data_IF_642485964084
#
_entry.id   IF_642485964084
#
_cell.length_a   1.000
_cell.length_b   1.000
_cell.length_c   1.000
_cell.angle_alpha   90.00
_cell.angle_beta   90.00
_cell.angle_gamma   90.00
#
_symmetry.space_group_name_H-M   'P 1'
#
loop_
_entity.id
_entity.type
_entity.pdbx_description
1 polymer ?
#
# COMPACT_ATOMS: atom_id res chain seq x y z
N UNK A 1 -55.18 -35.85 40.21
CA UNK A 1 -54.99 -37.29 39.66
C UNK A 1 -53.38 -37.63 39.60
N UNK A 2 -52.60 -37.96 40.67
CA UNK A 2 -50.97 -38.50 40.15
C UNK A 2 -51.65 -39.74 40.08
N UNK A 3 -50.94 -40.07 39.02
CA UNK A 3 -50.45 -41.46 38.25
C UNK A 3 -49.12 -41.91 39.07
N UNK A 4 -49.23 -43.11 39.72
CA UNK A 4 -48.08 -43.73 40.11
C UNK A 4 -47.49 -44.11 39.40
N UNK A 5 -46.12 -43.53 39.11
CA UNK A 5 -44.94 -43.98 38.33
C UNK A 5 -44.56 -43.10 37.10
N UNK A 6 -43.79 -41.70 37.41
CA UNK A 6 -42.93 -41.58 36.72
C UNK A 6 -44.12 -40.63 35.59
N UNK A 7 -45.06 -40.56 35.33
CA UNK A 7 -45.86 -40.05 33.59
C UNK A 7 -46.63 -39.06 33.94
N UNK A 8 -47.13 -38.40 33.24
CA UNK A 8 -47.93 -36.74 33.18
C UNK A 8 -48.89 -37.22 32.04
N UNK A 9 -49.94 -36.66 32.20
CA UNK A 9 -50.84 -36.31 30.90
C UNK A 9 -50.75 -35.11 30.41
N UNK A 10 -50.59 -34.48 28.84
CA UNK A 10 -49.84 -33.47 28.30
C UNK A 10 -51.20 -33.14 27.84
N UNK A 11 -51.98 -31.70 28.65
CA UNK A 11 -53.45 -31.67 27.91
C UNK A 11 -53.72 -30.81 26.80
N UNK A 12 -52.32 -31.17 25.94
CA UNK A 12 -52.55 -30.36 24.46
C UNK A 12 -51.72 -31.67 23.69
N UNK A 13 -51.24 -32.29 23.91
CA UNK A 13 -51.90 -33.66 22.65
C UNK A 13 -52.21 -34.57 23.56
N UNK A 14 -53.21 -34.83 24.64
CA UNK A 14 -53.69 -35.75 25.44
C UNK A 14 -53.11 -37.36 25.87
N UNK A 15 -51.84 -37.31 25.19
CA UNK A 15 -50.79 -38.44 25.43
C UNK A 15 -50.12 -38.57 27.19
N UNK A 16 -49.93 -39.63 27.85
CA UNK A 16 -49.41 -39.80 28.96
C UNK A 16 -47.91 -40.28 28.55
N UNK A 17 -46.86 -39.17 29.29
CA UNK A 17 -45.53 -39.72 28.75
C UNK A 17 -44.66 -39.28 30.09
N UNK A 18 -43.36 -39.24 29.86
CA UNK A 18 -42.68 -39.67 31.02
C UNK A 18 -42.76 -38.20 31.32
N UNK A 19 -42.31 -38.22 32.90
CA UNK A 19 -42.19 -36.86 33.18
C UNK A 19 -40.89 -35.99 33.20
N UNK A 20 -39.48 -36.52 32.34
CA UNK A 20 -38.66 -35.95 32.06
C UNK A 20 -39.00 -35.70 30.47
N UNK A 21 -39.98 -35.74 29.81
CA UNK A 21 -40.31 -35.19 28.13
C UNK A 21 -41.25 -33.84 28.97
N UNK A 22 -40.95 -33.54 29.94
CA UNK A 22 -41.92 -32.35 30.49
C UNK A 22 -40.54 -31.81 30.81
N UNK A 23 -40.90 -29.99 30.67
CA UNK A 23 -39.86 -28.96 31.47
C UNK A 23 -39.49 -29.04 32.60
N UNK A 24 -38.53 -28.86 33.34
CA UNK A 24 -38.25 -28.46 34.81
C UNK A 24 -39.27 -27.05 34.68
N UNK A 25 -40.04 -26.68 35.78
CA UNK A 25 -40.97 -25.69 36.20
C UNK A 25 -41.45 -26.07 38.02
N UNK A 26 -40.20 -24.84 38.92
CA UNK A 26 -41.04 -25.00 40.35
C UNK A 26 -42.50 -24.67 40.69
N UNK A 27 -43.06 -24.14 39.62
CA UNK A 27 -44.02 -23.10 39.99
C UNK A 27 -45.34 -24.23 40.42
N UNK A 28 -45.12 -25.74 39.37
CA UNK A 28 -46.35 -26.59 39.46
C UNK A 28 -45.89 -27.36 40.86
N UNK A 29 -46.83 -27.56 41.44
CA UNK A 29 -46.52 -28.51 42.41
C UNK A 29 -46.18 -30.10 42.41
N UNK A 30 -45.95 -30.57 41.36
CA UNK A 30 -44.85 -31.83 40.87
C UNK A 30 -43.47 -30.85 39.99
N UNK A 31 -43.29 -29.81 40.38
CA UNK A 31 -42.01 -29.66 39.52
C UNK A 31 -42.20 -29.97 38.14
N UNK A 32 -43.12 -29.74 37.21
CA UNK A 32 -42.85 -30.26 35.90
C UNK A 32 -43.80 -29.63 35.13
N UNK A 33 -43.51 -28.67 34.19
CA UNK A 33 -44.54 -28.08 32.97
C UNK A 33 -45.40 -28.72 32.81
N UNK A 34 -46.84 -27.99 32.80
CA UNK A 34 -48.03 -28.70 32.26
C UNK A 34 -48.18 -28.73 31.05
N UNK A 35 -47.12 -28.88 30.13
CA UNK A 35 -47.21 -28.86 28.60
C UNK A 35 -46.04 -30.00 28.60
N UNK A 36 -46.13 -30.93 27.29
CA UNK A 36 -44.56 -31.58 27.06
C UNK A 36 -43.89 -31.15 26.28
N UNK A 37 -42.31 -31.57 26.24
CA UNK A 37 -41.34 -30.27 25.42
C UNK A 37 -42.33 -30.28 23.86
N UNK A 38 -42.45 -31.20 23.32
CA UNK A 38 -42.98 -31.29 22.26
C UNK A 38 -44.25 -30.05 22.07
N UNK A 39 -45.05 -30.22 22.69
CA UNK A 39 -46.22 -29.12 22.53
C UNK A 39 -46.21 -28.07 23.05
N UNK A 40 -45.21 -27.45 23.99
CA UNK A 40 -44.39 -26.23 24.36
C UNK A 40 -43.87 -26.01 23.16
N UNK A 41 -42.88 -26.72 22.71
CA UNK A 41 -41.79 -25.86 21.36
C UNK A 41 -42.75 -25.27 20.28
N UNK A 42 -43.86 -26.17 20.43
CA UNK A 42 -44.92 -25.90 19.62
C UNK A 42 -45.75 -24.61 19.71
N UNK A 43 -46.31 -24.22 20.17
CA UNK A 43 -47.27 -23.14 20.82
C UNK A 43 -46.03 -22.18 21.22
N UNK A 44 -44.94 -22.65 21.56
CA UNK A 44 -43.80 -21.33 21.70
C UNK A 44 -43.50 -20.61 20.26
N UNK A 45 -43.24 -21.75 19.15
CA UNK A 45 -42.91 -21.40 17.74
C UNK A 45 -44.31 -20.12 17.19
N UNK A 46 -45.61 -20.86 17.43
CA UNK A 46 -46.06 -20.31 16.77
C UNK A 46 -46.63 -18.89 18.03
N UNK A 47 -46.52 -18.51 18.66
CA UNK A 47 -46.96 -17.31 19.31
C UNK A 47 -45.58 -16.37 19.46
N UNK A 48 -44.23 -16.90 18.87
CA UNK A 48 -43.44 -15.61 18.58
C UNK A 48 -43.55 -15.61 17.26
N UNK A 49 -43.86 -16.58 16.00
CA UNK A 49 -44.48 -16.45 14.86
C UNK A 49 -45.23 -15.23 14.62
N UNK A 50 -46.31 -14.97 15.55
CA UNK A 50 -47.68 -14.18 15.53
C UNK A 50 -47.27 -12.83 16.32
N UNK A 51 -46.19 -12.78 17.15
CA UNK A 51 -45.36 -11.48 17.64
C UNK A 51 -45.00 -11.06 16.63
N UNK A 52 -44.04 -11.56 15.69
CA UNK A 52 -43.10 -11.16 15.18
C UNK A 52 -44.08 -10.72 13.59
N UNK A 53 -44.77 -11.14 13.15
CA UNK A 53 -45.86 -10.76 12.19
C UNK A 53 -46.74 -9.17 12.86
N UNK A 54 -47.22 -9.34 14.16
CA UNK A 54 -47.63 -7.77 14.79
C UNK A 54 -46.73 -6.83 14.39
N UNK A 55 -45.54 -7.25 14.31
CA UNK A 55 -44.38 -6.19 13.73
C UNK A 55 -43.76 -5.73 12.78
N UNK A 56 -44.74 -6.36 11.80
CA UNK A 56 -44.59 -6.39 10.33
C UNK A 56 -43.11 -7.34 9.79
N UNK A 57 -42.49 -8.03 10.87
CA UNK A 57 -41.46 -8.93 10.27
C UNK A 57 -41.50 -10.32 10.24
N UNK A 58 -41.15 -11.08 9.40
CA UNK A 58 -41.05 -12.11 8.63
C UNK A 58 -40.06 -12.54 9.73
N UNK A 59 -40.52 -14.19 9.91
CA UNK A 59 -39.72 -15.36 10.64
C UNK A 59 -39.13 -16.06 9.51
N UNK A 60 -37.63 -15.56 9.59
CA UNK A 60 -36.65 -16.94 8.41
C UNK A 60 -36.69 -18.09 9.07
N UNK A 61 -37.14 -19.02 7.92
CA UNK A 61 -37.38 -19.99 7.93
C UNK A 61 -36.14 -20.97 8.28
N UNK A 62 -35.94 -22.00 9.02
CA UNK A 62 -34.17 -22.52 8.92
C UNK A 62 -34.21 -23.31 7.69
N UNK A 63 -33.04 -22.56 7.09
CA UNK A 63 -32.76 -23.62 5.87
C UNK A 63 -31.55 -24.93 5.73
N UNK A 64 -32.23 -25.94 5.96
CA UNK A 64 -31.56 -27.56 5.61
C UNK A 64 -30.50 -27.16 5.16
N UNK A 65 -29.67 -27.63 5.71
CA UNK A 65 -27.63 -27.33 5.28
C UNK A 65 -27.14 -29.02 5.09
N UNK A 66 -26.20 -29.09 4.15
CA UNK A 66 -25.78 -30.44 4.58
C UNK A 66 -24.54 -30.30 5.75
N UNK A 67 -23.83 -31.27 6.21
CA UNK A 67 -22.34 -31.12 7.24
C UNK A 67 -21.56 -30.50 5.93
N UNK A 68 -20.23 -30.08 6.54
CA UNK A 68 -19.56 -29.50 5.87
C UNK A 68 -20.09 -28.28 5.01
N UNK A 69 -21.37 -27.41 4.85
CA UNK A 69 -21.69 -26.40 4.64
C UNK A 69 -22.56 -25.62 4.40
N UNK A 70 -22.25 -24.43 4.88
CA UNK A 70 -23.31 -22.91 5.27
C UNK A 70 -23.78 -21.86 4.47
N UNK A 71 -25.06 -21.90 4.75
CA UNK A 71 -25.93 -20.97 3.85
C UNK A 71 -25.48 -19.92 3.79
N UNK A 72 -25.39 -18.65 2.41
CA UNK A 72 -25.27 -17.50 2.34
C UNK A 72 -26.19 -16.18 2.73
N UNK A 73 -27.12 -15.87 3.53
CA UNK A 73 -28.37 -14.91 3.62
C UNK A 73 -28.27 -14.13 2.13
N UNK A 74 -26.80 -13.65 2.03
CA UNK A 74 -27.28 -12.73 0.67
C UNK A 74 -27.03 -13.18 -0.77
N UNK A 75 -26.66 -13.97 -1.57
CA UNK A 75 -26.66 -14.73 -2.42
C UNK A 75 -27.95 -15.88 -2.56
N UNK A 76 -28.56 -16.40 -1.36
CA UNK A 76 -28.99 -17.37 -0.74
C UNK A 76 -28.50 -19.07 -1.57
N UNK A 77 -27.33 -19.09 -1.54
CA UNK A 77 -26.90 -20.51 -1.80
C UNK A 77 -26.56 -20.89 -0.60
N UNK A 78 -25.72 -22.51 -1.27
CA UNK A 78 -25.90 -22.94 0.13
C UNK A 78 -24.60 -23.74 -0.22
N UNK A 79 -23.18 -23.21 0.69
CA UNK A 79 -21.57 -23.36 -0.20
C UNK A 79 -20.63 -24.61 0.86
N UNK A 80 -19.64 -25.05 0.73
CA UNK A 80 -18.74 -25.64 1.68
C UNK A 80 -18.24 -24.45 2.22
N UNK A 81 -17.90 -24.79 3.85
CA UNK A 81 -17.70 -23.82 5.02
C UNK A 81 -16.03 -23.07 4.26
N UNK A 82 -15.39 -23.96 3.96
CA UNK A 82 -14.11 -23.25 3.08
C UNK A 82 -14.45 -21.68 2.48
N UNK A 83 -15.45 -22.01 1.78
CA UNK A 83 -16.14 -20.34 1.14
C UNK A 83 -16.62 -19.76 1.62
N UNK A 84 -16.28 -19.46 3.62
CA UNK A 84 -16.59 -18.41 4.17
C UNK A 84 -15.39 -18.38 5.23
N UNK A 85 -15.31 -16.68 5.65
CA UNK A 85 -14.07 -16.15 6.48
C UNK A 85 -14.06 -16.81 7.43
N UNK A 86 -13.39 -16.97 8.43
CA UNK A 86 -13.12 -17.05 10.06
C UNK A 86 -13.50 -15.98 10.73
N UNK A 87 -14.54 -15.80 11.44
CA UNK A 87 -15.25 -14.92 12.19
C UNK A 87 -15.06 -15.96 13.76
N UNK A 88 -14.51 -15.34 14.65
CA UNK A 88 -14.46 -15.80 16.30
C UNK A 88 -16.11 -15.62 16.97
N UNK A 89 -16.59 -13.91 16.73
CA UNK A 89 -17.37 -13.23 17.22
C UNK A 89 -18.58 -14.25 16.78
N UNK A 90 -18.44 -15.03 15.72
CA UNK A 90 -20.09 -15.68 15.75
C UNK A 90 -19.90 -17.40 16.25
N UNK A 91 -20.96 -18.05 16.66
CA UNK A 91 -20.99 -18.85 17.19
C UNK A 91 -20.66 -20.12 16.49
N UNK A 92 -20.94 -19.98 14.69
CA UNK A 92 -20.08 -20.70 14.04
C UNK A 92 -18.84 -20.99 13.58
N UNK A 93 -18.44 -19.84 14.05
CA UNK A 93 -16.71 -19.25 13.93
C UNK A 93 -16.47 -19.16 12.58
N UNK A 94 -17.15 -18.86 11.42
CA UNK A 94 -17.37 -18.42 10.39
C UNK A 94 -18.44 -17.39 10.22
N UNK A 95 -17.78 -16.64 9.04
CA UNK A 95 -18.68 -14.93 8.61
C UNK A 95 -19.96 -15.36 8.22
N UNK A 96 -20.83 -14.24 8.39
CA UNK A 96 -22.44 -14.60 7.71
C UNK A 96 -22.68 -14.72 6.62
N UNK A 97 -21.86 -14.12 5.54
CA UNK A 97 -21.96 -14.28 3.96
C UNK A 97 -20.30 -15.15 3.50
N UNK A 98 -21.16 -15.56 2.32
CA UNK A 98 -19.84 -15.96 1.51
C UNK A 98 -18.51 -15.27 1.23
N UNK A 99 -17.45 -15.81 0.81
CA UNK A 99 -16.21 -14.36 0.53
C UNK A 99 -16.70 -13.42 -0.43
N UNK A 100 -17.23 -14.10 -1.46
CA UNK A 100 -17.31 -12.77 -2.61
C UNK A 100 -18.51 -12.16 -1.98
N UNK A 101 -19.61 -12.86 -1.32
CA UNK A 101 -20.98 -11.78 -0.53
C UNK A 101 -19.98 -11.04 0.42
N UNK A 102 -19.24 -10.91 1.15
CA UNK A 102 -18.92 -10.73 2.16
C UNK A 102 -17.73 -9.26 1.34
N UNK A 103 -17.05 -9.69 0.48
CA UNK A 103 -16.03 -8.78 -0.51
C UNK A 103 -16.47 -7.78 -0.85
N UNK A 104 -17.94 -8.05 -1.59
CA UNK A 104 -19.03 -6.75 -2.20
C UNK A 104 -20.18 -6.22 -0.62
N UNK A 105 -19.63 -6.60 0.46
CA UNK A 105 -21.04 -5.62 1.23
C UNK A 105 -19.67 -4.45 1.87
N UNK A 106 -18.15 -5.45 2.38
CA UNK A 106 -17.28 -4.34 2.78
C UNK A 106 -16.91 -3.38 1.48
N UNK A 107 -17.27 -3.29 0.30
CA UNK A 107 -17.34 -2.30 -0.31
C UNK A 107 -18.06 -1.60 -0.33
N UNK A 108 -19.44 -2.18 -0.11
CA UNK A 108 -20.47 -0.74 -0.16
C UNK A 108 -20.45 -0.02 0.79
N UNK A 109 -19.97 -1.08 1.93
CA UNK A 109 -20.07 -0.57 3.52
C UNK A 109 -19.25 0.66 3.61
N UNK A 110 -17.68 0.99 2.60
CA UNK A 110 -16.71 1.60 2.51
C UNK A 110 -17.18 2.56 1.96
N UNK A 111 -17.50 2.84 0.96
CA UNK A 111 -18.82 3.44 0.11
C UNK A 111 -19.06 4.47 0.38
N UNK A 112 -20.52 3.27 1.41
CA UNK A 112 -21.46 4.23 2.38
C UNK A 112 -20.59 5.58 4.00
N UNK A 113 -19.46 4.79 3.98
CA UNK A 113 -18.98 5.66 4.94
C UNK A 113 -18.16 6.62 4.49
N UNK A 114 -17.46 6.58 3.66
CA UNK A 114 -16.12 7.36 3.43
C UNK A 114 -16.67 7.73 1.72
N UNK A 115 -18.01 7.55 1.58
CA UNK A 115 -18.02 8.78 -0.43
C UNK A 115 -17.65 7.36 -1.29
N UNK A 116 -16.47 7.46 -1.61
CA UNK A 116 -15.67 6.70 -2.17
C UNK A 116 -14.69 5.40 -2.01
N UNK A 117 -14.52 4.48 -2.90
CA UNK A 117 -13.00 3.48 -2.50
C UNK A 117 -11.66 4.50 -2.36
N UNK A 118 -11.82 5.52 -3.19
CA UNK A 118 -10.49 6.33 -3.48
C UNK A 118 -10.29 7.62 -2.37
N UNK A 119 -11.68 8.01 -1.81
CA UNK A 119 -11.29 8.59 -0.49
C UNK A 119 -11.41 7.76 1.02
N UNK A 120 -11.39 6.90 0.95
CA UNK A 120 -11.22 5.97 2.07
C UNK A 120 -9.56 5.68 1.36
N UNK A 121 -9.14 5.15 0.73
CA UNK A 121 -7.35 5.13 0.78
C UNK A 121 -6.52 6.28 1.14
N UNK A 122 -7.25 7.52 0.17
CA UNK A 122 -6.32 8.95 0.44
C UNK A 122 -6.19 9.34 2.10
N UNK A 123 -7.84 9.25 2.87
CA UNK A 123 -7.61 9.68 4.28
C UNK A 123 -6.84 8.18 5.10
N UNK A 124 -7.13 6.78 4.69
CA UNK A 124 -6.05 5.94 5.46
C UNK A 124 -4.74 5.98 5.53
N UNK A 125 -4.45 6.48 4.18
CA UNK A 125 -2.75 6.31 3.83
C UNK A 125 -1.81 8.00 3.80
N UNK A 126 -2.61 8.62 3.77
CA UNK A 126 -2.02 10.26 3.69
C UNK A 126 -2.60 11.30 4.91
N UNK A 127 -4.08 10.53 5.15
CA UNK A 127 -4.65 11.76 6.45
C UNK A 127 -5.64 12.87 5.32
N UNK A 128 -5.62 12.68 4.01
CA UNK A 128 -6.45 13.43 3.51
C UNK A 128 -7.84 12.81 2.63
N UNK A 129 -8.65 13.86 1.91
CA UNK A 129 -9.85 13.47 1.77
C UNK A 129 -9.91 13.88 0.45
N UNK A 130 -10.74 13.16 -0.70
CA UNK A 130 -10.51 13.70 -2.39
C UNK A 130 -10.79 15.11 -2.64
N UNK A 131 -10.90 15.64 -1.51
CA UNK A 131 -11.42 17.43 -1.70
C UNK A 131 -10.37 17.87 -1.52
N UNK A 132 -9.58 17.51 -0.24
CA UNK A 132 -8.17 17.83 -0.24
C UNK A 132 -7.32 17.88 -1.53
N UNK A 133 -7.38 16.58 -2.32
CA UNK A 133 -6.62 16.23 -3.43
C UNK A 133 -6.85 17.53 -4.35
N UNK A 134 -8.36 17.55 -4.52
CA UNK A 134 -8.73 18.09 -5.46
C UNK A 134 -8.09 19.61 -5.40
N UNK A 135 -8.50 20.26 -4.28
CA UNK A 135 -7.77 21.76 -3.71
C UNK A 135 -6.42 21.99 -4.09
N UNK A 136 -5.38 20.91 -3.82
CA UNK A 136 -4.29 20.89 -3.90
C UNK A 136 -3.70 20.78 -5.57
N UNK A 137 -4.56 20.21 -6.17
CA UNK A 137 -4.27 19.74 -7.60
C UNK A 137 -4.58 21.28 -8.27
N UNK A 138 -5.44 21.69 -7.63
CA UNK A 138 -6.04 23.07 -8.02
C UNK A 138 -4.94 24.23 -7.82
N UNK A 139 -4.59 24.02 -6.52
CA UNK A 139 -3.44 25.08 -6.42
C UNK A 139 -2.21 25.24 -7.04
N UNK A 140 -2.05 23.65 -8.01
CA UNK A 140 -1.16 23.97 -8.89
C UNK A 140 -0.89 23.75 -10.00
N UNK A 141 -2.13 24.32 -10.45
CA UNK A 141 -2.99 24.57 -11.79
C UNK A 141 -3.16 23.38 -12.42
N UNK A 142 -4.07 22.47 -12.37
CA UNK A 142 -4.18 21.42 -12.32
C UNK A 142 -3.12 20.19 -12.91
N UNK A 143 -1.83 21.09 -12.51
CA UNK A 143 -0.62 20.23 -12.90
C UNK A 143 0.17 19.11 -11.94
N UNK A 144 1.38 18.36 -11.95
CA UNK A 144 2.22 18.21 -11.69
C UNK A 144 3.24 19.23 -11.13
N UNK A 145 4.06 19.08 -9.76
CA UNK A 145 4.04 20.07 -8.85
C UNK A 145 5.75 20.14 -9.54
N UNK A 146 6.46 19.43 -9.90
CA UNK A 146 7.70 19.16 -10.24
C UNK A 146 7.96 19.50 -12.10
N UNK A 147 7.42 18.54 -12.52
CA UNK A 147 7.40 19.04 -14.30
C UNK A 147 6.43 20.12 -14.75
N UNK A 148 5.43 20.29 -13.96
CA UNK A 148 4.54 21.40 -14.53
C UNK A 148 3.46 21.52 -16.27
N UNK A 149 3.65 20.14 -16.29
CA UNK A 149 3.90 19.38 -18.43
C UNK A 149 2.22 18.49 -18.25
N UNK A 150 2.50 17.95 -17.48
CA UNK A 150 0.98 17.21 -17.03
C UNK A 150 0.51 17.04 -15.84
N UNK A 151 -1.20 16.78 -15.91
CA UNK A 151 -1.58 16.73 -14.82
C UNK A 151 -1.03 15.73 -13.53
N UNK A 152 -1.25 16.20 -12.72
CA UNK A 152 -1.07 15.14 -11.42
C UNK A 152 -1.81 14.71 -11.09
N UNK A 153 -1.37 13.32 -10.87
CA UNK A 153 -2.47 12.01 -10.48
C UNK A 153 -1.65 11.38 -9.21
N UNK A 154 -0.86 11.53 -8.83
CA UNK A 154 -0.55 10.87 -7.45
C UNK A 154 -0.11 11.38 -6.12
N UNK A 155 -0.34 11.38 -5.14
CA UNK A 155 -0.13 12.49 -3.99
C UNK A 155 1.10 11.31 -3.34
N UNK A 156 2.26 12.94 -3.67
CA UNK A 156 3.67 12.69 -3.21
C UNK A 156 3.64 13.08 -1.21
N UNK A 157 5.01 12.31 -0.41
CA UNK A 157 4.51 12.39 0.75
C UNK A 157 5.91 12.20 1.26
N UNK A 158 6.50 12.89 2.32
CA UNK A 158 7.60 12.62 2.65
C UNK A 158 8.27 11.40 3.22
N UNK A 159 8.99 10.33 3.28
CA UNK A 159 8.87 8.94 3.53
C UNK A 159 9.43 8.84 5.38
N UNK A 160 9.80 9.93 5.85
CA UNK A 160 10.48 10.59 7.07
C UNK A 160 9.23 10.77 7.70
N UNK A 161 8.58 12.30 7.98
CA UNK A 161 7.33 12.52 8.41
C UNK A 161 6.18 12.07 8.18
N UNK A 162 5.81 11.34 6.97
CA UNK A 162 4.57 11.22 5.90
C UNK A 162 3.96 12.06 6.40
N UNK A 163 4.48 13.46 5.98
CA UNK A 163 3.42 14.96 5.20
C UNK A 163 3.17 15.01 4.12
N UNK A 164 2.40 15.41 3.45
CA UNK A 164 1.67 15.23 1.99
C UNK A 164 2.49 16.55 1.44
N UNK A 165 3.57 16.51 0.45
CA UNK A 165 3.96 17.17 0.07
C UNK A 165 3.35 17.99 -1.38
N UNK A 166 2.64 17.15 -1.99
CA UNK A 166 2.21 17.89 -3.34
C UNK A 166 1.15 16.03 -3.93
N UNK A 167 1.10 17.18 -5.11
CA UNK A 167 0.68 15.86 -6.05
C UNK A 167 1.26 15.51 -7.53
N UNK A 168 1.96 14.63 -7.84
CA UNK A 168 2.56 14.61 -9.08
C UNK A 168 2.17 13.61 -9.79
N UNK A 169 2.69 13.47 -10.89
CA UNK A 169 2.52 12.59 -12.27
C UNK A 169 3.14 11.72 -11.96
N UNK A 170 2.99 10.38 -12.58
CA UNK A 170 3.25 8.90 -12.30
C UNK A 170 5.18 9.09 -12.82
N UNK A 171 5.78 9.82 -13.58
CA UNK A 171 7.32 9.86 -14.16
C UNK A 171 7.63 10.10 -12.53
N UNK A 172 7.60 11.44 -12.45
CA UNK A 172 7.92 12.32 -11.32
C UNK A 172 7.93 11.77 -10.04
N UNK A 173 7.06 11.45 -9.74
CA UNK A 173 6.83 10.53 -8.48
C UNK A 173 7.40 9.23 -8.29
N UNK A 174 7.73 8.30 -9.53
CA UNK A 174 8.72 7.21 -9.34
C UNK A 174 10.52 7.84 -9.35
N UNK A 175 10.46 8.63 -10.36
CA UNK A 175 11.84 9.50 -10.48
C UNK A 175 12.73 9.18 -9.51
N UNK A 176 11.51 10.32 -8.32
CA UNK A 176 11.80 10.72 -6.94
C UNK A 176 12.44 9.44 -6.20
N UNK A 177 11.40 8.42 -6.60
CA UNK A 177 11.66 7.05 -5.51
C UNK A 177 12.76 6.41 -6.38
N UNK A 178 13.32 6.71 -7.26
CA UNK A 178 13.99 5.98 -7.70
C UNK A 178 16.01 6.91 -6.88
N UNK A 179 15.57 7.95 -6.79
CA UNK A 179 16.88 8.11 -6.04
C UNK A 179 16.51 8.37 -4.33
N UNK A 180 15.43 7.82 -3.94
CA UNK A 180 15.07 7.61 -2.67
C UNK A 180 15.03 9.07 -1.95
N UNK A 181 14.27 10.31 -2.96
CA UNK A 181 14.39 11.54 -2.20
C UNK A 181 15.69 11.79 -1.47
N UNK A 182 16.89 11.93 -2.34
CA UNK A 182 18.08 11.43 -1.60
C UNK A 182 18.43 13.26 -2.82
N UNK A 183 18.79 14.40 -2.06
CA UNK A 183 18.51 15.49 -2.38
C UNK A 183 20.07 15.68 -3.16
N UNK A 184 20.88 15.04 -2.49
CA UNK A 184 22.77 15.20 -3.08
C UNK A 184 22.74 13.83 -4.63
N UNK A 185 22.03 12.87 -4.73
CA UNK A 185 21.87 12.14 -5.90
C UNK A 185 20.93 12.72 -6.74
N UNK A 186 20.08 14.02 -6.63
CA UNK A 186 18.80 14.64 -7.63
C UNK A 186 20.07 15.36 -8.14
N UNK A 187 21.17 15.99 -7.22
CA UNK A 187 22.04 17.29 -7.96
C UNK A 187 22.95 16.40 -8.40
N UNK A 188 23.22 15.45 -8.19
CA UNK A 188 24.18 14.75 -8.91
C UNK A 188 23.91 13.94 -10.74
N UNK A 189 22.63 14.08 -10.23
CA UNK A 189 22.02 13.77 -11.87
C UNK A 189 21.76 15.05 -12.23
N UNK A 190 21.35 16.04 -11.96
CA UNK A 190 21.76 17.16 -12.33
C UNK A 190 22.47 17.70 -13.31
N UNK A 191 23.67 17.71 -12.63
CA UNK A 191 24.85 18.32 -12.69
C UNK A 191 25.18 16.98 -14.33
N UNK A 192 24.96 15.74 -13.87
CA UNK A 192 25.10 14.80 -14.64
C UNK A 192 24.44 15.13 -16.01
N UNK A 193 23.55 15.57 -16.58
CA UNK A 193 22.27 15.81 -17.48
C UNK A 193 23.04 17.15 -18.37
N UNK A 194 23.38 18.29 -17.87
CA UNK A 194 23.99 19.06 -17.91
C UNK A 194 25.53 19.08 -18.32
N UNK A 195 26.59 18.18 -18.42
CA UNK A 195 27.72 17.45 -18.86
C UNK A 195 28.56 17.53 -17.83
N UNK A 196 28.20 18.11 -16.73
CA UNK A 196 28.94 18.19 -15.80
C UNK A 196 29.49 16.90 -14.85
N UNK A 197 30.03 16.09 -14.00
CA UNK A 197 30.37 15.26 -13.76
C UNK A 197 31.46 15.24 -12.56
N UNK A 198 30.80 15.14 -10.98
CA UNK A 198 32.07 15.05 -10.08
C UNK A 198 32.55 13.59 -9.79
N UNK A 199 34.01 14.06 -10.13
CA UNK A 199 34.59 12.80 -9.61
C UNK A 199 35.04 13.09 -7.75
N UNK A 200 35.05 12.19 -7.26
CA UNK A 200 35.98 12.29 -5.71
C UNK A 200 37.07 11.51 -5.93
N UNK A 201 37.87 12.45 -5.15
CA UNK A 201 39.37 12.83 -5.21
C UNK A 201 39.77 11.47 -4.35
N UNK A 202 38.71 10.98 -3.22
CA UNK A 202 38.71 9.95 -2.50
C UNK A 202 38.49 7.97 -2.88
N UNK A 203 38.52 8.24 -4.42
CA UNK A 203 38.28 6.96 -5.33
C UNK A 203 40.20 6.50 -5.33
N UNK A 204 40.27 5.83 -4.41
CA UNK A 204 41.56 5.55 -4.31
C UNK A 204 41.84 4.54 -6.19
N UNK A 205 42.73 5.11 -6.96
CA UNK A 205 43.19 4.43 -8.35
C UNK A 205 43.63 3.21 -7.84
N UNK A 206 43.69 2.25 -7.48
CA UNK A 206 44.56 0.60 -7.33
C UNK A 206 45.29 0.73 -8.22
N UNK A 207 46.63 0.05 -8.06
CA UNK A 207 47.46 0.16 -9.23
C UNK A 207 47.51 -0.77 -10.39
N UNK A 208 47.34 -0.61 -11.21
CA UNK A 208 47.12 -1.43 -12.31
C UNK A 208 47.01 -3.11 -12.38
N UNK A 209 46.46 -3.55 -12.13
CA UNK A 209 46.30 -5.40 -11.93
C UNK A 209 46.04 -5.77 -13.10
N UNK A 210 46.55 -6.61 -13.99
CA UNK A 210 46.61 -6.96 -15.16
C UNK A 210 45.08 -7.79 -15.47
N UNK A 211 44.60 -7.67 -16.96
CA UNK A 211 43.93 -8.26 -17.40
C UNK A 211 42.75 -9.45 -16.46
N UNK A 212 41.65 -8.63 -16.05
CA UNK A 212 40.71 -10.03 -15.78
C UNK A 212 39.74 -9.86 -16.61
N UNK A 213 39.26 -11.75 -17.13
CA UNK A 213 38.14 -11.53 -17.80
C UNK A 213 36.47 -11.10 -17.22
N UNK A 214 36.34 -10.47 -17.55
CA UNK A 214 34.83 -9.83 -18.46
C UNK A 214 33.96 -10.63 -18.35
N UNK A 215 32.93 -11.43 -17.40
CA UNK A 215 32.18 -12.26 -18.52
C UNK A 215 31.35 -12.00 -19.62
N UNK A 216 31.04 -12.08 -20.35
CA UNK A 216 30.21 -11.94 -21.65
C UNK A 216 28.94 -12.49 -21.30
N UNK A 217 28.49 -11.01 -21.55
CA UNK A 217 26.95 -11.10 -21.72
C UNK A 217 26.03 -9.75 -22.41
N UNK A 218 25.24 -9.53 -23.37
CA UNK A 218 23.99 -9.28 -24.08
C UNK A 218 24.90 -8.01 -25.35
N UNK A 219 25.61 -8.60 -25.75
CA UNK A 219 26.45 -7.57 -27.04
C UNK A 219 25.85 -7.35 -27.81
N UNK A 220 24.59 -7.84 -28.33
CA UNK A 220 23.99 -7.42 -29.83
C UNK A 220 23.04 -6.37 -29.80
N UNK A 221 22.87 -5.73 -28.97
CA UNK A 221 21.65 -4.93 -28.62
C UNK A 221 22.57 -3.37 -28.75
N UNK A 222 23.84 -4.00 -28.43
CA UNK A 222 24.63 -1.71 -28.07
C UNK A 222 25.31 -1.71 -29.52
N UNK A 223 25.62 -2.62 -30.12
CA UNK A 223 26.51 -2.31 -31.12
C UNK A 223 25.31 -1.79 -32.62
N UNK A 224 24.47 -2.44 -32.60
CA UNK A 224 23.36 -1.78 -34.17
C UNK A 224 22.69 -0.32 -33.97
N UNK A 225 22.23 0.39 -32.44
CA UNK A 225 21.88 1.68 -31.62
C UNK A 225 23.14 2.53 -31.71
N UNK A 226 24.16 1.99 -30.71
CA UNK A 226 25.18 3.02 -30.36
C UNK A 226 26.59 2.93 -31.31
N UNK A 227 26.41 1.94 -32.04
CA UNK A 227 28.11 1.87 -32.42
C UNK A 227 29.30 1.51 -31.93
N UNK A 228 28.78 1.14 -30.70
CA UNK A 228 29.83 0.59 -29.66
C UNK A 228 30.19 -1.05 -30.04
N UNK A 229 31.05 -1.49 -29.52
CA UNK A 229 31.80 -2.75 -29.66
C UNK A 229 32.12 -2.99 -27.95
N UNK A 230 31.56 -4.20 -27.57
CA UNK A 230 31.56 -4.63 -26.30
C UNK A 230 32.31 -4.04 -25.20
N UNK A 231 33.88 -4.49 -26.26
CA UNK A 231 35.43 -3.81 -25.60
C UNK A 231 35.33 -2.16 -25.33
N UNK A 232 34.69 -1.56 -25.56
CA UNK A 232 34.15 -0.10 -26.03
C UNK A 232 33.50 0.33 -24.29
N UNK A 233 32.35 -0.73 -24.24
CA UNK A 233 31.90 -0.42 -23.18
C UNK A 233 32.42 -1.07 -21.66
N UNK A 234 33.09 -2.19 -21.51
CA UNK A 234 34.29 -2.62 -20.42
C UNK A 234 35.36 -1.23 -20.33
N UNK A 235 36.20 -0.89 -21.34
CA UNK A 235 37.06 0.39 -21.13
C UNK A 235 36.27 1.51 -20.28
N UNK A 236 34.82 1.83 -20.62
CA UNK A 236 34.19 2.68 -20.32
C UNK A 236 34.08 2.09 -18.81
N UNK A 237 33.31 1.40 -18.48
CA UNK A 237 32.95 0.95 -16.90
C UNK A 237 34.60 0.86 -16.01
N UNK A 238 35.66 0.48 -17.29
CA UNK A 238 36.51 0.67 -15.87
C UNK A 238 37.44 1.57 -15.57
N UNK A 239 37.02 2.93 -16.85
CA UNK A 239 37.20 4.27 -16.46
C UNK A 239 36.72 4.43 -15.82
N UNK A 240 35.33 4.47 -15.43
CA UNK A 240 34.55 4.52 -13.86
C UNK A 240 34.58 3.72 -13.28
N UNK A 241 36.25 2.66 -12.67
CA UNK A 241 36.54 1.88 -11.98
C UNK A 241 34.94 1.34 -11.40
N UNK A 242 34.48 0.45 -12.54
CA UNK A 242 33.43 -0.43 -12.33
C UNK A 242 31.90 0.45 -11.31
N UNK A 243 32.17 1.39 -10.97
CA UNK A 243 30.74 1.86 -10.50
C UNK A 243 29.81 3.20 -10.95
N UNK A 244 28.71 3.12 -11.17
CA UNK A 244 27.64 4.23 -11.77
C UNK A 244 28.11 5.58 -11.00
N UNK A 245 28.53 6.33 -12.80
CA UNK A 245 28.93 7.81 -12.44
C UNK A 245 28.48 8.82 -11.78
N UNK A 246 27.09 8.82 -11.52
CA UNK A 246 26.14 9.35 -10.39
C UNK A 246 26.20 9.50 -9.12
N UNK A 247 26.12 7.81 -9.01
CA UNK A 247 25.89 7.26 -7.49
C UNK A 247 27.30 6.94 -6.85
N UNK A 248 28.09 6.31 -7.68
CA UNK A 248 29.29 5.56 -7.10
C UNK A 248 29.19 4.80 -6.23
N UNK A 249 28.08 4.00 -6.29
CA UNK A 249 27.07 3.07 -4.90
C UNK A 249 27.65 2.37 -5.81
N UNK A 250 27.02 1.84 -6.66
CA UNK A 250 26.57 0.59 -7.49
C UNK A 250 27.02 0.13 -8.85
N UNK A 251 27.26 -1.21 -9.19
CA UNK A 251 28.05 -1.58 -10.73
C UNK A 251 26.78 -0.97 -11.92
N UNK A 252 26.93 -0.22 -12.53
CA UNK A 252 26.75 0.18 -14.20
C UNK A 252 25.98 -1.26 -14.93
N UNK A 253 24.56 -0.72 -14.98
CA UNK A 253 24.15 -1.68 -16.09
C UNK A 253 23.52 -1.51 -17.36
N UNK A 254 23.49 -0.12 -17.46
CA UNK A 254 23.62 0.59 -18.89
C UNK A 254 23.80 1.27 -19.31
N UNK A 255 24.60 1.90 -20.73
CA UNK A 255 25.37 2.90 -21.34
C UNK A 255 24.25 4.23 -21.67
N UNK A 256 23.86 5.20 -20.99
CA UNK A 256 23.43 6.52 -20.85
C UNK A 256 24.07 6.97 -22.15
N UNK A 257 22.72 7.70 -23.15
CA UNK A 257 23.44 8.50 -23.96
C UNK A 257 22.28 9.89 -23.82
N UNK A 258 22.97 11.23 -24.52
CA UNK A 258 21.86 11.87 -24.23
C UNK A 258 20.81 12.12 -25.71
N UNK A 259 19.76 12.23 -25.58
CA UNK A 259 18.57 11.63 -25.98
C UNK A 259 18.65 13.12 -27.14
N UNK A 260 18.88 14.11 -27.10
CA UNK A 260 19.39 15.27 -27.92
C UNK A 260 20.26 15.02 -29.32
N UNK A 261 21.22 14.60 -28.83
CA UNK A 261 22.43 14.67 -29.35
C UNK A 261 22.70 13.08 -30.41
N UNK A 262 22.37 12.02 -29.47
CA UNK A 262 22.71 10.84 -29.47
C UNK A 262 24.25 10.13 -29.05
N UNK A 263 25.02 11.11 -28.51
CA UNK A 263 26.44 10.65 -28.27
C UNK A 263 26.09 10.21 -26.68
N UNK A 264 27.03 9.26 -26.68
CA UNK A 264 27.00 8.23 -25.21
C UNK A 264 27.87 9.48 -24.50
N UNK A 265 27.26 8.96 -22.80
CA UNK A 265 27.62 9.87 -21.92
C UNK A 265 28.88 8.73 -20.69
N UNK A 266 28.37 8.71 -20.15
CA UNK A 266 28.83 7.43 -19.41
C UNK A 266 28.12 5.85 -18.80
N UNK A 267 28.64 5.19 -18.37
CA UNK A 267 27.68 3.75 -17.94
C UNK A 267 27.11 3.99 -16.74
N UNK A 268 25.60 3.67 -16.24
CA UNK A 268 24.99 4.00 -15.18
C UNK A 268 24.04 2.40 -14.29
N UNK A 269 23.75 2.77 -13.10
CA UNK A 269 23.21 1.21 -12.57
C UNK A 269 21.79 1.99 -13.12
N UNK A 270 21.11 1.00 -12.83
CA UNK A 270 19.59 0.80 -13.61
C UNK A 270 18.48 1.90 -12.25
N UNK A 271 18.62 2.59 -11.30
CA UNK A 271 18.45 3.36 -10.23
C UNK A 271 18.75 4.35 -11.37
N UNK A 272 19.41 4.88 -11.25
CA UNK A 272 20.03 6.26 -12.00
C UNK A 272 19.73 6.52 -13.54
N UNK A 273 19.93 5.25 -14.21
CA UNK A 273 19.18 5.32 -15.70
C UNK A 273 17.91 5.75 -15.59
N UNK A 274 17.40 5.02 -15.21
CA UNK A 274 15.43 4.70 -14.53
C UNK A 274 15.17 6.62 -14.54
N UNK A 275 15.55 7.03 -13.35
CA UNK A 275 15.40 8.05 -12.44
C UNK A 275 15.69 9.31 -13.49
N UNK A 276 16.31 9.25 -14.02
CA UNK A 276 17.42 10.10 -14.78
C UNK A 276 15.95 10.33 -16.13
N UNK A 277 15.67 8.96 -16.71
CA UNK A 277 14.56 8.59 -17.83
C UNK A 277 12.91 9.10 -17.40
N UNK A 278 13.12 8.86 -16.00
CA UNK A 278 12.07 9.48 -15.43
C UNK A 278 11.13 11.07 -15.67
N UNK A 279 12.57 11.41 -15.21
CA UNK A 279 12.58 12.84 -15.65
C UNK A 279 12.95 13.40 -16.87
N UNK A 280 12.73 12.83 -17.99
CA UNK A 280 12.56 12.56 -19.19
C UNK A 280 14.32 13.38 -19.82
N UNK A 281 15.21 13.26 -18.79
CA UNK A 281 16.42 13.75 -19.42
C UNK A 281 16.74 14.96 -19.53
N UNK A 282 15.97 15.57 -18.73
CA UNK A 282 15.99 16.87 -18.63
C UNK A 282 15.69 17.86 -16.93
N UNK A 283 17.21 18.11 -17.31
CA UNK A 283 17.92 18.66 -15.42
C UNK A 283 17.39 19.64 -15.56
N UNK A 284 16.29 20.70 -15.86
CA UNK A 284 15.68 21.74 -15.08
C UNK A 284 14.38 20.53 -14.58
N UNK A 285 14.03 19.54 -14.73
CA UNK A 285 13.46 18.95 -14.04
C UNK A 285 13.78 18.28 -13.13
N UNK A 286 14.66 17.67 -13.07
CA UNK A 286 15.52 17.07 -12.20
C UNK A 286 15.95 18.73 -10.75
N UNK A 287 16.17 19.33 -11.09
CA UNK A 287 16.50 20.74 -10.63
C UNK A 287 15.24 21.14 -9.46
N UNK A 288 13.91 20.89 -10.41
CA UNK A 288 12.90 20.83 -9.62
C UNK A 288 12.54 20.14 -8.79
N UNK A 289 12.80 19.06 -9.33
CA UNK A 289 12.65 17.80 -8.02
C UNK A 289 13.24 18.35 -7.01
N UNK A 290 14.55 18.66 -7.18
CA UNK A 290 15.70 19.12 -5.59
C UNK A 290 14.84 19.96 -4.81
N UNK A 291 14.03 21.15 -5.91
CA UNK A 291 13.85 22.13 -4.95
C UNK A 291 12.37 21.81 -4.36
N UNK A 292 11.33 20.77 -4.46
CA UNK A 292 10.63 20.38 -4.48
C UNK A 292 10.78 19.28 -3.28
N UNK A 293 11.88 18.70 -2.86
CA UNK A 293 11.97 17.63 -1.98
C UNK A 293 12.34 18.60 -0.49
N UNK A 294 13.39 19.92 -0.98
CA UNK A 294 13.88 20.75 -0.03
C UNK A 294 12.92 21.63 0.75
N UNK A 295 12.38 21.93 0.24
CA UNK A 295 10.98 23.26 0.43
C UNK A 295 10.02 22.30 1.34
N UNK A 296 9.66 20.66 1.39
CA UNK A 296 8.87 19.80 2.44
C UNK A 296 9.86 20.07 3.57
N UNK A 297 10.94 20.37 3.67
CA UNK A 297 11.87 20.03 4.92
C UNK A 297 11.44 22.23 5.64
N UNK A 298 10.61 22.90 5.64
CA UNK A 298 10.70 23.85 5.73
C UNK A 298 9.49 24.44 6.49
N UNK A 299 8.58 23.21 6.55
CA UNK A 299 7.20 23.21 7.02
C UNK A 299 6.40 22.43 7.70
N UNK A 300 7.49 21.91 8.93
CA UNK A 300 7.36 21.09 9.70
C UNK A 300 6.42 22.13 11.01
N UNK A 301 5.15 22.44 11.05
CA UNK A 301 4.68 22.49 12.45
C UNK A 301 4.05 21.78 13.21
N UNK A 302 5.15 21.00 13.81
CA UNK A 302 5.52 20.28 14.90
C UNK A 302 6.99 21.21 15.54
N UNK A 303 7.08 21.72 16.67
CA UNK A 303 8.30 21.93 17.73
C UNK A 303 9.30 20.70 17.23
N UNK A 304 10.14 21.31 16.79
CA UNK A 304 11.35 20.67 16.50
C UNK A 304 12.00 20.23 18.45
N UNK A 305 12.37 18.44 18.40
CA UNK A 305 12.98 18.18 19.51
C UNK A 305 14.18 18.85 20.18
N UNK A 306 14.70 19.91 18.90
CA UNK A 306 15.99 21.00 18.84
C UNK A 306 16.12 22.04 18.72
N UNK A 307 16.19 23.03 19.94
CA UNK A 307 16.51 24.45 19.60
C UNK A 307 17.09 24.90 18.37
N UNK A 308 16.47 25.77 18.91
CA UNK A 308 16.65 27.13 16.77
C UNK A 308 18.07 27.18 16.95
N UNK A 309 19.00 27.23 17.73
CA UNK A 309 20.30 27.16 17.71
C UNK A 309 20.90 25.88 17.15
N UNK A 310 20.28 24.74 17.91
CA UNK A 310 20.78 23.40 17.12
C UNK A 310 20.39 23.07 15.81
N UNK A 311 19.18 23.74 15.67
CA UNK A 311 19.09 23.51 14.18
C UNK A 311 20.13 24.37 13.39
N UNK A 312 20.20 25.55 13.58
CA UNK A 312 21.14 26.00 12.83
C UNK A 312 22.60 25.82 13.08
N UNK A 313 23.22 25.33 14.05
CA UNK A 313 24.24 24.59 14.10
C UNK A 313 24.48 23.10 13.33
N UNK A 314 23.34 22.49 12.99
CA UNK A 314 23.15 21.40 12.18
C UNK A 314 23.18 21.53 10.51
N UNK A 315 22.30 22.91 10.36
CA UNK A 315 21.99 23.16 8.86
C UNK A 315 23.79 23.59 8.53
N UNK A 316 24.19 24.24 9.15
CA UNK A 316 25.58 24.91 9.02
C UNK A 316 26.67 23.46 8.83
N UNK A 317 26.53 22.33 10.04
CA UNK A 317 27.49 21.32 9.79
C UNK A 317 27.05 20.61 9.07
N UNK A 318 25.99 20.61 8.23
CA UNK A 318 25.70 19.88 6.60
C UNK A 318 26.38 20.36 5.42
N UNK A 319 25.96 22.02 5.22
CA UNK A 319 26.47 22.97 4.64
C UNK A 319 28.01 22.75 4.64
N UNK A 320 28.78 22.89 5.91
CA UNK A 320 30.37 23.02 5.76
C UNK A 320 30.34 21.14 5.28
N UNK A 321 29.69 19.72 5.55
CA UNK A 321 29.88 18.85 4.93
C UNK A 321 29.73 18.52 3.25
N UNK A 322 28.98 19.36 3.15
CA UNK A 322 28.51 19.37 1.73
C UNK A 322 29.59 20.13 0.77
N UNK A 323 30.49 21.40 1.23
CA UNK A 323 31.53 22.49 0.86
C UNK A 323 32.31 21.35 1.40
N UNK A 324 32.46 20.46 1.79
CA UNK A 324 33.89 19.54 1.78
C UNK A 324 34.18 18.81 0.65
N UNK A 325 32.69 17.72 0.59
CA UNK A 325 32.63 17.31 -0.42
C UNK A 325 32.62 17.57 -1.50
N UNK A 326 32.11 18.98 -2.00
CA UNK A 326 32.78 19.56 -3.14
C UNK A 326 33.84 20.25 -3.37
N UNK A 327 34.72 20.16 -2.29
CA UNK A 327 36.30 20.65 -2.43
C UNK A 327 36.94 19.68 -3.06
N UNK A 328 36.33 18.27 -2.13
CA UNK A 328 37.22 17.23 -2.60
C UNK A 328 36.85 16.37 -3.89
N UNK A 329 35.85 17.04 -4.73
CA UNK A 329 35.51 16.70 -5.77
C UNK A 329 36.08 17.52 -7.10
N UNK A 330 36.65 16.79 -7.96
CA UNK A 330 37.17 17.44 -9.41
C UNK A 330 35.66 17.79 -10.08
N UNK A 331 35.81 18.46 -10.86
CA UNK A 331 34.50 18.68 -11.50
C UNK A 331 35.20 18.12 -13.15
N UNK A 332 34.47 17.26 -14.08
CA UNK A 332 34.77 16.88 -15.01
C UNK A 332 33.98 16.93 -16.16
N UNK A 333 34.00 17.44 -17.47
CA UNK A 333 33.44 17.93 -18.32
C UNK A 333 33.56 18.65 -19.56
#
# INVERSE_FOLDING_TARGET
MELPGGVKRCPDCDEVKAIEEFGLNKRQPDGRARYCRACFRRRSTQSYRKRKAEQGKTVREAVSVPEGHKHCPRCKEIKPVADFGRNKAEKSGLAAYCKPCHNTVMRDERIKNHGSTRNYHLKRRYGITEDDFVRMLARQGGLCAICRAVPGTFVDHCHATGQVRGVLCFNCNNGLGHFGDNTVLLELAALYLAGEVLWPEFVVLPEARGEVPVARTRTYHLSQRYRMRHEDVERMISAQHGLCVVCWDRPPEHVDHCHRTGAVRFALCLPCNTGIGQFRDDEAVVWRALSYVEAAVEDDGEESPFSDEELVELARAEEELRSEFYRSVTRVG
#
